data_IF_733732395486
#
_entry.id   IF_733732395486
#
_cell.length_a   1.000
_cell.length_b   1.000
_cell.length_c   1.000
_cell.angle_alpha   90.00
_cell.angle_beta   90.00
_cell.angle_gamma   90.00
#
_symmetry.space_group_name_H-M   'P 1'
#
loop_
_entity.id
_entity.type
_entity.pdbx_description
1 polymer ?
#
# COMPACT_ATOMS: atom_id res chain seq x y z
N UNK A 1 3.70 12.99 -6.64
CA UNK A 1 4.36 12.38 -7.42
C UNK A 1 5.50 11.24 -7.01
N UNK A 2 5.48 10.06 -7.75
CA UNK A 2 6.39 8.59 -7.11
C UNK A 2 7.83 8.80 -7.11
N UNK A 3 8.13 7.68 -6.13
CA UNK A 3 9.87 7.72 -6.19
C UNK A 3 10.15 7.27 -7.78
N UNK A 4 11.09 6.61 -7.82
CA UNK A 4 11.68 6.91 -9.81
C UNK A 4 11.70 5.14 -9.49
N UNK A 5 11.54 4.26 -10.16
CA UNK A 5 11.88 3.03 -10.51
C UNK A 5 13.16 2.41 -10.59
N UNK A 6 14.18 1.62 -9.85
CA UNK A 6 15.23 1.22 -10.00
C UNK A 6 15.78 2.37 -8.42
N UNK A 7 15.58 2.55 -7.47
CA UNK A 7 15.79 3.47 -6.20
C UNK A 7 15.19 2.14 -5.65
N UNK A 8 15.95 2.39 -4.30
CA UNK A 8 15.80 1.75 -3.07
C UNK A 8 14.75 2.04 -2.07
N UNK A 9 13.83 0.94 -2.15
CA UNK A 9 12.53 1.62 -1.53
C UNK A 9 12.94 1.81 0.31
N UNK A 10 12.86 3.10 1.03
CA UNK A 10 12.43 4.06 2.01
C UNK A 10 12.03 2.16 2.66
N UNK A 11 12.37 2.43 3.66
CA UNK A 11 11.95 1.45 5.14
C UNK A 11 11.08 2.15 5.72
N UNK A 12 10.19 0.95 6.52
CA UNK A 12 9.02 1.58 7.48
C UNK A 12 8.86 0.30 8.80
N UNK A 13 8.69 0.85 9.85
CA UNK A 13 7.84 0.21 10.70
C UNK A 13 6.73 0.85 11.03
N UNK A 14 5.36 0.19 10.86
CA UNK A 14 3.97 0.95 10.96
C UNK A 14 3.17 -0.40 11.88
N UNK A 15 2.10 -0.02 12.56
CA UNK A 15 1.43 -0.46 12.96
C UNK A 15 -0.01 -1.39 12.12
N UNK A 16 -0.41 -2.58 12.22
CA UNK A 16 -1.55 -2.90 11.20
C UNK A 16 -2.51 -2.60 12.07
N UNK A 17 -3.87 -3.56 11.50
CA UNK A 17 -4.91 -3.13 12.16
C UNK A 17 -5.23 -3.77 13.71
N UNK A 18 -4.10 -4.96 13.82
CA UNK A 18 -4.22 -5.20 15.15
C UNK A 18 -3.51 -4.95 15.51
N UNK A 19 -2.34 -3.61 15.79
CA UNK A 19 -1.56 -2.94 16.54
C UNK A 19 -0.29 -3.65 16.59
N UNK A 20 0.07 -4.83 15.31
CA UNK A 20 1.21 -5.34 15.92
C UNK A 20 2.20 -4.79 14.82
N UNK A 21 3.71 -4.47 14.60
CA UNK A 21 4.95 -4.13 13.78
C UNK A 21 4.51 -4.64 12.87
N UNK A 22 4.84 -4.08 11.76
CA UNK A 22 5.18 -4.53 10.52
C UNK A 22 6.14 -3.75 9.61
N UNK A 23 7.27 -4.25 9.21
CA UNK A 23 8.29 -3.41 8.74
C UNK A 23 8.56 -4.12 7.21
N UNK A 24 8.85 -3.46 6.20
CA UNK A 24 9.15 -3.51 4.94
C UNK A 24 10.37 -4.17 4.84
N UNK A 25 11.60 -4.05 5.73
CA UNK A 25 12.49 -5.27 5.67
C UNK A 25 12.78 -6.29 5.97
N UNK A 26 11.25 -6.49 6.99
CA UNK A 26 11.17 -8.03 7.02
C UNK A 26 10.39 -9.04 5.66
N UNK A 27 10.23 -8.63 4.92
CA UNK A 27 9.90 -8.68 3.28
C UNK A 27 11.29 -9.41 2.77
N UNK A 28 12.56 -8.06 2.65
CA UNK A 28 13.59 -9.08 2.23
C UNK A 28 13.81 -9.82 1.78
N UNK A 29 14.03 -10.57 0.90
CA UNK A 29 14.82 -12.05 0.62
C UNK A 29 13.48 -12.98 0.75
N UNK A 30 12.46 -12.66 1.40
CA UNK A 30 11.64 -13.48 1.23
C UNK A 30 10.29 -13.32 0.23
N UNK A 31 9.40 -12.16 0.04
CA UNK A 31 9.05 -11.57 -0.51
C UNK A 31 8.36 -10.39 -1.14
N UNK A 32 8.33 -10.34 -2.78
CA UNK A 32 7.91 -8.83 -3.55
C UNK A 32 7.07 -7.90 -2.50
N UNK A 33 6.74 -6.95 -2.54
CA UNK A 33 5.55 -6.48 -1.79
C UNK A 33 5.12 -5.70 -2.99
N UNK A 34 3.85 -5.63 -2.70
CA UNK A 34 2.70 -4.79 -3.50
C UNK A 34 2.13 -3.68 -2.59
N UNK A 35 2.98 -2.10 -2.66
CA UNK A 35 2.72 -1.10 -1.24
C UNK A 35 1.48 0.04 -2.44
N UNK A 36 0.18 -0.08 -1.42
CA UNK A 36 -0.59 0.79 -1.69
C UNK A 36 -0.97 1.45 -1.18
N UNK A 37 -0.46 2.83 -1.37
CA UNK A 37 -0.77 4.08 -0.49
C UNK A 37 -2.39 4.42 -0.56
N UNK A 38 -3.25 4.52 0.00
CA UNK A 38 -4.96 5.31 -0.53
C UNK A 38 -4.89 6.79 0.69
N UNK A 39 -6.01 7.49 0.29
CA UNK A 39 -6.10 8.19 0.88
C UNK A 39 -7.00 8.17 2.52
N UNK A 40 -8.19 7.38 2.26
CA UNK A 40 -9.03 6.93 3.81
C UNK A 40 -9.32 5.53 3.57
N UNK A 41 -9.46 5.08 4.69
CA UNK A 41 -10.30 4.16 5.18
C UNK A 41 -11.97 4.33 5.00
N UNK A 42 -13.14 3.58 4.54
CA UNK A 42 -14.34 3.85 4.34
C UNK A 42 -14.89 4.91 2.89
N UNK A 43 -13.51 5.15 2.24
CA UNK A 43 -13.95 6.21 1.11
C UNK A 43 -14.51 5.50 -0.07
N UNK A 44 -15.12 5.82 -1.17
CA UNK A 44 -15.76 5.01 -2.44
C UNK A 44 -14.51 4.52 -2.77
N UNK A 45 -13.68 4.83 -3.51
CA UNK A 45 -12.67 4.48 -4.78
C UNK A 45 -11.47 3.70 -3.89
N UNK A 46 -11.28 4.39 -2.89
CA UNK A 46 -10.55 2.79 -1.79
C UNK A 46 -10.73 1.82 -1.36
N UNK A 47 -12.86 1.71 -0.86
CA UNK A 47 -12.81 0.66 -0.61
C UNK A 47 -13.35 -0.38 -1.74
N UNK A 48 -13.68 0.37 -2.86
CA UNK A 48 -13.72 -0.29 -4.65
C UNK A 48 -12.26 -0.65 -4.80
N UNK A 49 -11.71 -0.05 -5.11
CA UNK A 49 -10.04 -0.50 -5.47
C UNK A 49 -9.85 -1.69 -4.55
N UNK A 50 -9.75 -1.55 -2.62
CA UNK A 50 -9.30 -2.67 -1.60
C UNK A 50 -10.37 -4.06 -1.92
N UNK A 51 -11.47 -3.73 -2.33
CA UNK A 51 -12.59 -4.86 -2.53
C UNK A 51 -12.09 -5.83 -3.88
N UNK A 52 -11.29 -4.77 -4.91
CA UNK A 52 -11.34 -5.72 -6.13
C UNK A 52 -9.82 -6.22 -5.40
N UNK A 53 -8.93 -5.69 -5.37
CA UNK A 53 -7.87 -6.60 -5.01
C UNK A 53 -8.21 -7.94 -3.67
N UNK A 54 -9.32 -7.73 -3.15
CA UNK A 54 -9.76 -8.59 -2.06
C UNK A 54 -10.01 -9.99 -2.79
N UNK A 55 -11.15 -9.18 -3.92
CA UNK A 55 -11.47 -10.46 -5.00
C UNK A 55 -11.03 -11.55 -5.82
N UNK A 56 -10.16 -10.89 -5.98
CA UNK A 56 -8.56 -11.13 -6.86
C UNK A 56 -7.40 -11.46 -6.25
N UNK A 57 -7.35 -11.65 -5.10
CA UNK A 57 -6.31 -11.74 -4.37
C UNK A 57 -5.19 -12.55 -4.58
N UNK A 58 -5.87 -14.25 -5.08
CA UNK A 58 -4.36 -14.78 -5.35
C UNK A 58 -3.72 -14.46 -7.02
N UNK A 59 -4.13 -13.28 -7.38
CA UNK A 59 -3.68 -12.78 -8.23
C UNK A 59 -2.62 -11.85 -8.14
N UNK A 60 -2.47 -11.13 -6.83
CA UNK A 60 -1.95 -10.30 -5.97
C UNK A 60 -1.00 -10.57 -5.08
N UNK A 61 -1.68 -12.09 -4.46
CA UNK A 61 -0.65 -12.34 -3.47
C UNK A 61 -1.01 -13.65 -3.05
N UNK A 62 0.77 -14.55 -3.04
CA UNK A 62 0.90 -15.52 -3.49
C UNK A 62 2.19 -15.71 -2.17
N UNK A 63 2.96 -16.91 -2.71
CA UNK A 63 4.21 -17.43 -2.11
C UNK A 63 5.66 -16.11 -2.43
N UNK A 64 5.38 -15.74 -3.42
CA UNK A 64 6.24 -14.60 -3.78
C UNK A 64 5.71 -12.99 -3.84
N UNK A 65 4.58 -12.65 -3.56
CA UNK A 65 3.89 -11.27 -3.28
C UNK A 65 3.18 -11.26 -2.08
N UNK A 66 3.64 -10.16 -1.20
CA UNK A 66 2.72 -9.48 -0.25
C UNK A 66 2.19 -8.53 -0.71
N UNK A 67 0.68 -8.54 -0.65
CA UNK A 67 -0.04 -6.95 -0.57
C UNK A 67 -0.13 -6.49 0.85
N UNK A 68 0.47 -5.20 1.12
CA UNK A 68 0.10 -3.92 1.92
C UNK A 68 -0.62 -3.05 1.73
N UNK A 69 -1.79 -2.42 2.09
CA UNK A 69 -2.39 -1.17 1.87
C UNK A 69 -1.61 -0.06 3.07
N UNK A 70 -1.64 1.24 2.55
CA UNK A 70 -0.98 2.28 3.87
C UNK A 70 -1.94 3.47 3.86
N UNK A 71 -2.49 4.05 4.55
CA UNK A 71 -3.51 5.12 5.30
C UNK A 71 -2.98 5.81 6.21
N UNK A 72 -3.24 7.01 6.95
CA UNK A 72 -3.67 8.15 7.58
C UNK A 72 -4.03 7.53 8.71
N UNK A 73 -5.58 6.71 8.76
CA UNK A 73 -6.20 6.22 9.63
C UNK A 73 -5.35 5.50 10.66
N UNK A 74 -6.42 5.47 11.58
CA UNK A 74 -5.69 4.62 13.01
C UNK A 74 -5.83 3.25 12.84
N UNK A 75 -5.06 2.40 13.39
CA UNK A 75 -5.19 0.40 13.66
C UNK A 75 -6.63 0.40 13.68
N UNK A 76 -7.22 1.57 14.41
CA UNK A 76 -9.02 1.13 14.99
C UNK A 76 -9.54 1.22 14.09
N UNK A 77 -9.54 2.13 13.01
CA UNK A 77 -10.05 2.55 12.11
C UNK A 77 -9.72 1.38 10.81
N UNK A 78 -8.83 1.04 10.80
CA UNK A 78 -8.47 0.12 9.50
C UNK A 78 -8.86 -1.30 10.24
N UNK A 79 -8.87 -1.62 11.41
CA UNK A 79 -9.30 -2.95 11.78
C UNK A 79 -11.09 -3.10 11.45
N UNK A 80 -12.09 -1.87 11.90
CA UNK A 80 -13.32 -2.06 11.46
C UNK A 80 -13.39 -2.00 9.47
N UNK A 81 -12.74 -0.82 9.03
CA UNK A 81 -12.89 -1.21 7.73
C UNK A 81 -12.30 -3.24 7.17
N UNK A 82 -11.73 -3.26 7.56
CA UNK A 82 -11.20 -4.78 7.30
C UNK A 82 -12.01 -5.93 7.86
N UNK A 83 -12.82 -5.69 8.44
CA UNK A 83 -13.52 -6.74 9.48
C UNK A 83 -14.96 -6.24 8.48
N UNK A 84 -15.07 -5.30 8.42
CA UNK A 84 -16.70 -5.09 7.33
C UNK A 84 -16.63 -5.17 5.68
N UNK A 85 -15.34 -5.23 5.67
CA UNK A 85 -15.30 -5.45 4.19
C UNK A 85 -14.10 -6.83 3.78
N UNK A 86 -13.83 -7.38 4.79
CA UNK A 86 -13.50 -8.83 4.42
C UNK A 86 -11.93 -9.13 4.08
N UNK A 87 -10.99 -8.03 3.99
CA UNK A 87 -9.58 -7.62 3.60
C UNK A 87 -8.82 -8.25 5.15
N UNK A 88 -8.14 -9.64 3.74
CA UNK A 88 -7.26 -10.56 4.90
C UNK A 88 -5.49 -9.78 4.98
N UNK A 89 -5.12 -9.20 3.82
CA UNK A 89 -4.09 -8.50 3.63
C UNK A 89 -3.76 -7.05 4.60
N UNK A 90 -2.50 -7.07 5.08
CA UNK A 90 -2.79 -5.98 6.31
C UNK A 90 -2.81 -4.75 5.53
N UNK A 91 -3.37 -4.05 6.72
CA UNK A 91 -3.49 -2.70 6.33
C UNK A 91 -2.91 -1.70 7.52
N UNK A 92 -1.61 -0.80 7.42
CA UNK A 92 -1.12 -0.18 8.22
C UNK A 92 -1.17 1.05 8.45
N UNK A 93 -1.26 1.73 9.27
CA UNK A 93 -1.25 3.02 9.71
C UNK A 93 -0.12 4.00 9.48
N UNK A 94 -0.50 4.79 8.95
CA UNK A 94 0.83 6.23 8.91
C UNK A 94 0.06 7.18 9.63
N UNK A 95 -0.48 6.82 11.17
CA UNK A 95 -1.25 7.82 11.49
C UNK A 95 -0.02 9.24 12.33
N UNK A 96 1.23 8.47 12.95
CA UNK A 96 1.94 8.98 13.11
C UNK A 96 3.43 8.65 13.14
N UNK A 97 4.32 9.22 13.05
CA UNK A 97 4.10 10.90 12.99
C UNK A 97 3.37 10.84 11.29
N UNK A 98 2.26 11.84 10.96
CA UNK A 98 1.39 11.71 10.10
C UNK A 98 1.91 12.02 9.20
N UNK A 99 1.18 10.93 8.35
CA UNK A 99 1.95 10.76 7.07
C UNK A 99 3.50 10.64 6.66
N UNK A 100 4.14 10.05 7.72
CA UNK A 100 5.56 10.29 7.47
C UNK A 100 6.39 9.21 6.28
N UNK A 101 5.47 8.07 6.36
CA UNK A 101 5.43 7.00 5.23
C UNK A 101 5.29 7.39 3.80
N UNK A 102 3.81 8.33 3.48
CA UNK A 102 3.42 8.76 2.36
C UNK A 102 4.73 9.87 1.80
N UNK A 103 5.18 10.45 3.02
CA UNK A 103 6.07 11.59 2.61
C UNK A 103 7.67 11.14 2.16
N UNK A 104 7.74 9.90 2.55
CA UNK A 104 9.04 9.51 2.11
C UNK A 104 9.04 8.27 1.18
N UNK A 105 7.76 8.24 0.50
CA UNK A 105 7.77 7.88 -1.09
C UNK A 105 6.84 8.70 -1.49
N UNK A 106 7.14 10.19 -1.22
CA UNK A 106 6.59 11.30 -2.28
C UNK A 106 5.36 11.13 -2.71
N UNK A 107 4.40 11.06 -2.19
CA UNK A 107 2.93 10.70 -2.41
C UNK A 107 1.91 11.30 -1.12
N UNK A 108 2.50 12.01 -0.83
CA UNK A 108 1.70 12.66 0.34
C UNK A 108 1.26 13.91 -0.02
N UNK A 109 -0.18 14.06 0.40
CA UNK A 109 -0.99 15.38 0.00
C UNK A 109 -0.71 16.34 1.67
N UNK A 110 0.34 17.38 1.43
CA UNK A 110 -0.03 18.69 2.74
C UNK A 110 -0.66 18.98 2.99
N UNK A 111 -1.35 19.40 2.04
CA UNK A 111 -2.95 20.22 2.37
C UNK A 111 -3.74 19.59 2.62
N UNK A 112 -3.96 18.57 2.60
CA UNK A 112 -5.15 18.02 2.99
C UNK A 112 -4.75 16.74 4.16
N UNK A 113 -3.74 16.61 4.02
CA UNK A 113 -3.17 15.46 5.34
C UNK A 113 -3.46 13.67 4.95
N UNK A 114 -3.30 13.72 4.00
CA UNK A 114 -3.90 12.38 3.84
C UNK A 114 -2.69 11.75 2.56
N UNK A 115 -2.24 10.27 1.98
CA UNK A 115 -1.74 10.25 1.06
C UNK A 115 -2.62 10.47 -0.15
N UNK A 116 -1.66 10.22 -1.48
CA UNK A 116 -2.51 10.37 -2.79
C UNK A 116 -2.03 8.93 -2.94
N UNK A 117 -3.08 8.49 -4.09
CA UNK A 117 -3.29 7.05 -4.72
C UNK A 117 -1.46 6.65 -5.12
N UNK A 118 -1.00 6.26 -4.52
CA UNK A 118 0.58 6.18 -4.68
C UNK A 118 0.54 4.11 -4.62
N UNK A 119 1.01 3.78 -5.57
CA UNK A 119 1.26 2.30 -6.03
C UNK A 119 2.50 2.21 -6.46
N UNK A 120 3.54 1.22 -5.81
CA UNK A 120 4.81 0.73 -5.62
C UNK A 120 4.70 -0.79 -5.65
N UNK A 121 5.69 -1.22 -6.92
CA UNK A 121 5.73 -2.83 -6.62
C UNK A 121 7.41 -2.99 -6.13
N UNK A 122 7.97 -3.33 -4.88
CA UNK A 122 9.38 -3.49 -4.29
C UNK A 122 9.58 -5.18 -4.59
N UNK A 123 10.86 -5.50 -5.12
CA UNK A 123 11.09 -6.52 -5.26
C UNK A 123 12.17 -6.94 -3.96
N UNK A 124 12.01 -8.31 -4.02
CA UNK A 124 13.27 -9.05 -2.68
C UNK A 124 14.06 -8.51 -2.53
N UNK A 125 14.77 -7.62 -2.60
CA UNK A 125 16.29 -6.88 -2.87
C UNK A 125 15.94 -5.50 -2.57
N UNK A 126 14.62 -5.27 -1.95
CA UNK A 126 13.81 -3.47 -2.02
C UNK A 126 13.55 -2.89 -2.74
N UNK A 127 13.85 -3.02 -4.28
CA UNK A 127 14.31 -2.09 -5.05
C UNK A 127 12.84 -1.88 -5.66
N UNK A 128 12.52 -0.70 -6.17
CA UNK A 128 11.10 -0.07 -6.87
C UNK A 128 11.42 -0.47 -8.00
N UNK A 129 10.05 -1.59 -8.85
CA UNK A 129 10.04 -1.74 -10.12
C UNK A 129 9.18 -1.57 -10.81
N UNK A 130 8.21 -0.58 -9.88
CA UNK A 130 6.64 -0.23 -11.08
C UNK A 130 6.34 1.00 -9.35
N UNK A 131 6.40 2.43 -10.10
CA UNK A 131 5.92 3.16 -9.67
C UNK A 131 5.07 4.19 -9.84
N UNK A 132 4.05 4.45 -9.29
CA UNK A 132 2.78 5.26 -9.84
C UNK A 132 1.80 5.97 -8.98
N UNK A 133 1.37 7.46 -9.32
CA UNK A 133 0.83 8.29 -7.74
C UNK A 133 -0.53 8.75 -8.58
N UNK A 134 -1.51 8.59 -8.07
CA UNK A 134 -3.00 9.14 -8.77
C UNK A 134 -3.42 9.99 -7.59
N UNK A 135 -3.75 11.18 -8.21
CA UNK A 135 -4.92 12.19 -7.65
C UNK A 135 -6.12 11.58 -7.05
N UNK A 136 -6.23 11.47 -5.24
CA UNK A 136 -7.29 10.84 -4.75
C UNK A 136 -8.36 10.74 -5.35
N UNK A 137 -9.00 11.38 -6.18
CA UNK A 137 -10.46 11.36 -7.16
C UNK A 137 -9.99 10.31 -8.43
N UNK A 138 -8.62 9.69 -8.62
CA UNK A 138 -8.63 8.72 -9.83
C UNK A 138 -8.05 7.90 -9.30
N UNK A 139 -9.49 6.63 -9.82
CA UNK A 139 -8.83 5.37 -9.28
C UNK A 139 -8.25 4.95 -10.57
N UNK A 140 -7.32 3.37 -10.01
CA UNK A 140 -6.21 3.42 -10.64
C UNK A 140 -6.36 1.74 -11.69
N UNK A 141 -5.29 1.77 -12.60
CA UNK A 141 -5.54 1.15 -13.66
C UNK A 141 -4.79 -0.41 -13.13
N UNK A 142 -5.83 -1.16 -12.28
CA UNK A 142 -5.18 -2.74 -11.92
C UNK A 142 -4.47 -3.66 -12.64
N UNK A 143 -4.68 -3.40 -14.02
CA UNK A 143 -4.15 -4.05 -14.89
C UNK A 143 -2.64 -3.95 -15.24
N UNK A 144 -2.45 -3.04 -15.22
CA UNK A 144 -1.05 -2.21 -15.02
C UNK A 144 -0.21 -3.35 -14.00
N UNK A 145 -0.89 -3.47 -12.53
CA UNK A 145 -0.38 -3.89 -11.34
C UNK A 145 0.17 -5.41 -12.11
N UNK A 146 -1.26 -6.14 -12.16
CA UNK A 146 -0.66 -7.10 -12.78
C UNK A 146 0.37 -7.75 -14.16
N UNK A 147 0.30 -6.52 -14.70
CA UNK A 147 1.60 -6.55 -16.02
C UNK A 147 2.97 -6.37 -15.12
N UNK A 148 2.93 -5.38 -13.86
CA UNK A 148 4.28 -5.02 -13.30
C UNK A 148 4.62 -6.59 -12.63
N UNK A 149 4.04 -7.51 -11.83
CA UNK A 149 3.80 -8.63 -11.17
C UNK A 149 4.17 -9.10 -11.95
N UNK A 150 3.90 -9.78 -13.67
CA UNK A 150 4.17 -10.99 -14.24
C UNK A 150 5.58 -10.67 -14.50
N UNK A 151 6.16 -9.68 -14.96
CA UNK A 151 7.54 -8.85 -15.31
C UNK A 151 8.60 -9.27 -14.37
N UNK A 152 8.44 -9.42 -12.46
CA UNK A 152 9.29 -9.56 -11.73
C UNK A 152 9.90 -11.11 -12.08
#
# INVERSE_FOLDING_TARGET
MALEVGTQAPDFTLKDANREEVSLSSFRGEKNVLLVFYPFAFSGICTGELCQVRDELAEYQNDEVQVIGVSVDTPFSLKAWAEKEGYTFPLLSDFWPHGATAQAYDVFNDKAGMALRGTYLIDKQGVIRFAEANQPGEARDQDQWKRALKAL
#
